data_IF_200369049053
#
_entry.id   IF_200369049053
#
_cell.length_a   1.000
_cell.length_b   1.000
_cell.length_c   1.000
_cell.angle_alpha   90.00
_cell.angle_beta   90.00
_cell.angle_gamma   90.00
#
_symmetry.space_group_name_H-M   'P 1'
#
loop_
_entity.id
_entity.type
_entity.pdbx_description
1 polymer ?
#
# COMPACT_ATOMS: atom_id res chain seq x y z
N UNK A 1 -7.09 -2.27 -23.40
CA UNK A 1 -6.03 -2.42 -22.43
C UNK A 1 -5.86 -0.88 -21.63
N UNK A 2 -6.14 -1.49 -20.30
CA UNK A 2 -6.29 -0.18 -19.36
C UNK A 2 -4.44 0.60 -19.61
N UNK A 3 -4.83 1.91 -19.79
CA UNK A 3 -3.68 2.93 -20.36
C UNK A 3 -3.52 4.10 -19.48
N UNK A 4 -4.49 4.24 -18.21
CA UNK A 4 -3.94 4.74 -17.15
C UNK A 4 -3.75 3.89 -15.93
N UNK A 5 -3.34 4.53 -15.05
CA UNK A 5 -3.08 3.75 -13.60
C UNK A 5 -1.57 3.04 -13.71
N UNK A 6 -0.88 3.51 -14.85
CA UNK A 6 0.83 3.28 -14.62
C UNK A 6 1.08 3.60 -13.17
N UNK A 7 2.31 3.05 -12.67
CA UNK A 7 3.06 3.66 -11.21
C UNK A 7 3.39 4.98 -11.38
N UNK A 8 3.89 5.29 -12.92
CA UNK A 8 4.40 7.03 -12.83
C UNK A 8 3.03 7.97 -12.67
N UNK A 9 2.14 7.31 -13.03
CA UNK A 9 0.81 8.32 -12.83
C UNK A 9 0.23 8.02 -11.58
N UNK A 10 0.15 7.06 -10.75
CA UNK A 10 -0.20 6.92 -9.53
C UNK A 10 0.49 7.24 -8.25
N UNK A 11 1.92 7.39 -8.37
CA UNK A 11 2.62 7.88 -7.43
C UNK A 11 3.74 8.68 -7.72
N UNK A 12 4.74 9.33 -7.24
CA UNK A 12 5.48 10.11 -6.43
C UNK A 12 6.97 9.25 -6.42
N UNK A 13 7.54 8.79 -7.12
CA UNK A 13 9.14 7.91 -6.87
C UNK A 13 9.92 8.38 -6.15
N UNK A 14 9.93 9.40 -6.11
CA UNK A 14 10.90 10.31 -5.06
C UNK A 14 10.55 10.43 -3.36
N UNK A 15 9.48 9.85 -3.25
CA UNK A 15 8.79 9.60 -1.61
C UNK A 15 8.61 8.08 -1.46
N UNK A 16 9.28 7.67 -2.02
CA UNK A 16 9.77 6.30 -1.54
C UNK A 16 11.16 5.65 -1.56
N UNK A 17 12.22 4.99 -0.65
CA UNK A 17 13.28 4.66 -0.80
C UNK A 17 13.18 3.38 -1.62
N UNK A 18 12.18 2.91 -2.11
CA UNK A 18 12.18 1.77 -3.21
C UNK A 18 11.59 2.32 -4.81
N UNK A 19 11.56 4.25 -4.85
CA UNK A 19 11.35 4.58 -6.20
C UNK A 19 12.04 3.72 -6.88
N UNK A 20 13.49 3.75 -7.15
CA UNK A 20 14.35 3.65 -7.89
C UNK A 20 13.83 2.57 -8.76
N UNK A 21 13.42 1.34 -7.47
CA UNK A 21 13.72 -0.37 -8.27
C UNK A 21 11.91 -0.42 -8.94
N UNK A 22 11.22 0.43 -8.90
CA UNK A 22 9.43 0.88 -9.26
C UNK A 22 9.36 1.12 -10.77
N UNK A 23 10.36 2.14 -10.51
CA UNK A 23 10.61 2.69 -12.03
C UNK A 23 10.51 1.68 -12.84
N UNK A 24 10.80 0.33 -12.89
CA UNK A 24 11.53 -0.52 -13.40
C UNK A 24 10.29 -1.31 -14.51
N UNK A 25 9.10 -1.23 -13.55
CA UNK A 25 7.44 -1.74 -13.54
C UNK A 25 7.11 -0.58 -14.62
N UNK A 26 5.84 -1.30 -15.32
CA UNK A 26 5.01 -0.19 -16.20
C UNK A 26 3.35 0.12 -14.82
N UNK A 27 3.44 -1.40 -14.66
CA UNK A 27 1.55 -1.28 -13.72
C UNK A 27 2.45 -1.60 -12.56
N UNK A 28 1.47 -1.35 -10.89
CA UNK A 28 1.91 -1.63 -10.20
C UNK A 28 1.73 -3.07 -9.36
N UNK A 29 0.86 -3.62 -10.30
CA UNK A 29 0.80 -5.05 -9.55
C UNK A 29 2.03 -6.16 -10.45
N UNK A 30 3.13 -5.31 -11.51
CA UNK A 30 4.05 -6.25 -12.08
C UNK A 30 5.18 -6.04 -10.80
N UNK A 31 4.94 -4.94 -9.79
CA UNK A 31 6.02 -5.03 -8.79
C UNK A 31 5.92 -5.92 -7.55
N UNK A 32 4.37 -6.34 -7.23
CA UNK A 32 4.50 -7.05 -5.96
C UNK A 32 4.79 -8.48 -5.79
N UNK A 33 5.02 -9.51 -7.09
CA UNK A 33 6.06 -10.64 -6.68
C UNK A 33 7.36 -9.70 -6.43
N UNK A 34 7.74 -9.02 -6.82
CA UNK A 34 9.22 -8.72 -6.00
C UNK A 34 9.49 -7.74 -4.81
N UNK A 35 8.77 -7.30 -4.24
CA UNK A 35 8.68 -6.30 -2.88
C UNK A 35 9.65 -7.46 -1.80
N UNK A 36 9.71 -8.48 -1.89
CA UNK A 36 10.78 -9.22 -1.24
C UNK A 36 12.18 -8.57 -1.76
N UNK A 37 12.31 -9.33 -2.82
CA UNK A 37 13.86 -9.17 -3.71
C UNK A 37 14.22 -7.61 -3.11
N UNK A 38 12.94 -6.28 -3.93
CA UNK A 38 12.93 -5.49 -3.47
C UNK A 38 13.63 -4.88 -1.78
N UNK A 39 13.27 -5.01 -1.05
CA UNK A 39 13.12 -5.10 0.56
C UNK A 39 15.07 -5.64 0.43
N UNK A 40 15.16 -6.76 0.35
CA UNK A 40 16.34 -7.56 0.49
C UNK A 40 17.50 -6.43 -0.08
N UNK A 41 17.56 -6.34 -1.51
CA UNK A 41 18.07 -4.89 -1.94
C UNK A 41 18.80 -4.13 -1.29
N UNK A 42 17.37 -3.08 -0.97
CA UNK A 42 17.41 -1.80 -0.41
C UNK A 42 17.74 -2.09 0.82
N UNK A 43 17.35 -3.11 1.49
CA UNK A 43 18.36 -3.30 3.20
C UNK A 43 19.82 -3.46 3.04
N UNK A 44 20.32 -4.31 2.24
CA UNK A 44 21.88 -4.52 2.36
C UNK A 44 22.79 -2.58 2.05
N UNK A 45 21.81 -2.16 1.68
CA UNK A 45 22.69 -0.87 1.13
C UNK A 45 22.55 0.48 2.46
N UNK A 46 21.72 0.11 3.25
CA UNK A 46 21.33 1.26 4.63
C UNK A 46 21.96 1.53 4.99
N UNK A 47 22.48 2.24 5.75
CA UNK A 47 22.94 3.11 6.28
C UNK A 47 23.46 2.90 7.46
N UNK A 48 24.21 2.32 8.23
CA UNK A 48 24.37 1.70 10.31
C UNK A 48 24.52 2.65 10.97
N UNK A 49 24.80 3.95 10.36
CA UNK A 49 24.36 5.40 11.29
C UNK A 49 22.88 5.64 11.64
N UNK A 50 21.97 5.45 10.52
CA UNK A 50 20.61 5.92 10.60
C UNK A 50 19.70 4.79 11.08
N UNK A 51 20.10 3.04 10.14
CA UNK A 51 19.41 2.16 10.47
C UNK A 51 20.06 0.93 11.61
N UNK A 52 19.61 0.31 12.22
CA UNK A 52 19.69 -1.07 12.97
C UNK A 52 19.35 -2.27 12.33
N UNK A 53 20.03 -3.24 12.30
CA UNK A 53 19.36 -4.82 12.05
C UNK A 53 19.57 -5.49 12.96
N UNK A 54 17.27 -5.45 13.51
CA UNK A 54 17.41 -6.21 14.38
C UNK A 54 16.44 -7.71 14.25
N UNK A 55 17.25 -7.97 13.51
CA UNK A 55 16.74 -9.34 12.89
C UNK A 55 17.28 -9.92 11.62
N UNK A 56 16.94 -11.44 11.36
CA UNK A 56 16.95 -11.49 10.58
C UNK A 56 16.36 -10.71 8.97
N UNK A 57 16.80 -9.85 8.61
CA UNK A 57 16.55 -8.74 7.19
C UNK A 57 15.43 -8.15 7.62
N UNK A 58 15.23 -7.63 9.02
CA UNK A 58 14.77 -6.20 9.32
C UNK A 58 15.42 -5.72 9.76
N UNK A 59 15.37 -4.05 9.46
CA UNK A 59 16.24 -2.71 9.23
C UNK A 59 15.28 -1.91 9.62
N UNK A 60 15.95 -1.24 10.66
CA UNK A 60 14.68 -0.24 11.58
C UNK A 60 15.35 1.09 11.76
N UNK A 61 14.83 2.19 11.59
CA UNK A 61 15.27 3.38 11.50
C UNK A 61 15.52 3.91 12.53
N UNK A 62 16.78 4.36 13.30
CA UNK A 62 17.01 4.61 14.49
C UNK A 62 15.78 5.54 15.40
N UNK A 63 15.28 6.69 14.59
CA UNK A 63 14.84 7.35 14.70
C UNK A 63 13.23 7.41 14.90
N UNK A 64 12.76 5.52 14.14
CA UNK A 64 11.37 4.72 14.24
C UNK A 64 10.97 5.06 15.77
N UNK A 65 9.58 5.08 15.85
CA UNK A 65 9.17 4.50 17.24
C UNK A 65 8.22 3.49 17.30
N UNK A 66 8.63 2.30 17.76
CA UNK A 66 7.82 0.92 17.57
C UNK A 66 7.73 0.36 18.75
N UNK A 67 6.66 0.07 19.04
CA UNK A 67 6.03 0.20 20.77
C UNK A 67 6.12 -1.62 20.98
N UNK A 68 6.33 -1.66 21.59
CA UNK A 68 6.69 -2.98 22.28
C UNK A 68 5.77 -4.45 21.99
N UNK A 69 4.56 -3.93 21.87
CA UNK A 69 3.47 -5.01 21.55
C UNK A 69 2.98 -5.28 20.31
N UNK A 70 4.34 -4.57 19.39
CA UNK A 70 4.46 -4.79 17.80
C UNK A 70 5.12 -5.99 17.69
N UNK A 71 4.47 -6.93 16.56
CA UNK A 71 5.18 -7.97 16.14
C UNK A 71 5.60 -7.81 14.34
N UNK A 72 7.03 -8.02 14.35
CA UNK A 72 7.57 -7.70 12.76
C UNK A 72 8.59 -9.12 12.68
N UNK A 73 7.77 -9.74 11.28
CA UNK A 73 8.45 -10.37 10.80
C UNK A 73 9.71 -9.80 9.33
N UNK A 74 10.63 -10.29 8.82
CA UNK A 74 11.17 -10.06 8.04
C UNK A 74 10.66 -10.96 6.41
N UNK A 75 11.50 -10.59 5.71
CA UNK A 75 11.84 -8.85 5.53
C UNK A 75 11.11 -7.76 5.56
N UNK A 76 11.82 -6.81 6.19
CA UNK A 76 10.98 -5.88 6.80
C UNK A 76 11.60 -4.80 6.61
N UNK A 77 11.25 -3.49 6.50
CA UNK A 77 12.36 -2.36 6.22
C UNK A 77 11.29 -1.42 6.75
N UNK A 78 11.67 -0.33 8.13
CA UNK A 78 10.78 0.51 8.67
C UNK A 78 11.39 1.83 8.86
N UNK A 79 10.90 2.91 7.59
CA UNK A 79 12.14 4.06 7.58
C UNK A 79 11.70 5.13 8.74
N UNK A 80 12.43 6.21 8.53
CA UNK A 80 12.68 7.28 9.43
C UNK A 80 11.19 7.42 9.91
N UNK A 81 11.49 8.15 10.97
CA UNK A 81 10.40 8.98 11.91
C UNK A 81 9.29 7.71 11.63
N UNK A 82 8.67 6.87 11.14
CA UNK A 82 7.70 6.01 10.93
C UNK A 82 7.27 5.48 12.64
N UNK A 83 6.14 5.24 12.95
CA UNK A 83 5.18 5.14 14.03
C UNK A 83 5.11 3.54 14.12
N UNK A 84 5.32 2.55 14.57
CA UNK A 84 4.40 1.52 14.63
C UNK A 84 4.27 1.10 15.89
N UNK A 85 2.82 1.18 15.84
CA UNK A 85 2.07 0.95 17.38
C UNK A 85 1.35 -0.15 18.17
N UNK A 86 0.95 -0.36 19.26
CA UNK A 86 0.68 -1.27 19.92
C UNK A 86 -0.35 -2.58 18.93
N UNK A 87 -0.07 -3.70 19.45
CA UNK A 87 -0.49 -4.91 18.39
C UNK A 87 -0.59 -4.80 17.33
N UNK A 88 0.47 -3.34 16.19
CA UNK A 88 0.79 -3.78 15.04
C UNK A 88 1.37 -5.10 14.93
N UNK A 89 0.76 -6.07 13.49
CA UNK A 89 1.69 -7.14 13.21
C UNK A 89 2.15 -7.13 11.64
N UNK A 90 3.31 -6.69 11.60
CA UNK A 90 3.82 -6.85 10.39
C UNK A 90 4.65 -8.67 9.93
N UNK A 91 4.03 -9.15 8.70
CA UNK A 91 3.99 -10.48 8.73
C UNK A 91 5.34 -10.35 7.40
N UNK A 92 5.75 -9.31 7.16
CA UNK A 92 7.07 -9.59 6.24
C UNK A 92 6.96 -9.41 5.11
N UNK A 93 7.93 -8.89 4.40
CA UNK A 93 7.67 -8.56 2.91
C UNK A 93 6.96 -6.83 2.98
N UNK A 94 7.67 -6.46 4.18
CA UNK A 94 7.13 -4.96 4.23
C UNK A 94 7.96 -3.68 4.27
N UNK A 95 7.57 -2.94 3.48
CA UNK A 95 8.66 -1.54 3.22
C UNK A 95 7.83 -0.59 3.85
N UNK A 96 7.75 0.04 4.97
CA UNK A 96 7.10 1.31 5.81
C UNK A 96 7.65 2.10 5.79
N UNK A 97 7.40 3.33 4.49
CA UNK A 97 8.25 4.43 4.16
C UNK A 97 8.17 5.47 5.31
N UNK A 98 9.50 6.66 5.13
CA UNK A 98 9.14 7.66 6.16
C UNK A 98 8.17 8.68 6.60
N UNK A 99 7.97 8.44 8.56
CA UNK A 99 6.85 9.51 8.57
C UNK A 99 5.72 8.11 8.49
N UNK A 100 5.60 7.02 7.97
CA UNK A 100 4.67 6.25 8.24
C UNK A 100 3.83 6.03 9.36
N UNK A 101 2.66 5.77 9.74
CA UNK A 101 1.86 5.22 11.02
C UNK A 101 1.20 4.12 10.96
N UNK A 102 1.76 2.85 11.23
CA UNK A 102 1.02 1.68 11.56
C UNK A 102 0.48 1.47 12.83
N UNK A 103 -0.86 1.78 12.53
CA UNK A 103 -1.47 1.43 14.06
C UNK A 103 -1.79 0.08 14.31
N UNK A 104 -2.96 0.98 15.84
CA UNK A 104 -2.79 -0.17 16.46
C UNK A 104 -3.95 -1.34 15.68
N UNK A 105 -3.03 -2.69 15.99
CA UNK A 105 -4.04 -3.99 15.88
C UNK A 105 -3.86 -3.94 14.08
N UNK A 106 -3.06 -3.19 13.53
CA UNK A 106 -2.95 -3.37 11.84
C UNK A 106 -2.01 -4.13 11.56
N UNK A 107 -2.69 -5.49 10.33
CA UNK A 107 -1.68 -5.88 9.79
C UNK A 107 -1.48 -5.92 8.58
N UNK A 108 0.41 -6.05 8.29
CA UNK A 108 0.55 -5.76 6.90
C UNK A 108 1.25 -7.37 6.21
N UNK A 109 1.19 -7.00 4.71
CA UNK A 109 1.81 -8.59 4.69
C UNK A 109 2.23 -7.78 3.21
N UNK A 110 3.06 -8.27 2.71
CA UNK A 110 3.64 -8.00 0.96
C UNK A 110 3.09 -6.75 0.25
N UNK A 111 3.72 -5.52 1.28
CA UNK A 111 3.07 -4.00 0.98
C UNK A 111 4.39 -3.34 0.96
N UNK A 112 4.51 -2.42 -0.03
CA UNK A 112 4.88 -0.93 0.14
C UNK A 112 3.96 0.35 0.44
N UNK A 113 4.51 0.82 1.56
CA UNK A 113 3.95 2.05 1.79
C UNK A 113 4.77 3.11 1.55
N UNK A 114 4.19 4.05 0.61
CA UNK A 114 5.22 4.93 0.32
C UNK A 114 5.42 6.28 1.81
N UNK A 115 6.22 7.10 1.72
CA UNK A 115 6.40 7.96 3.32
C UNK A 115 4.76 8.65 3.41
N UNK A 116 4.67 8.77 4.63
CA UNK A 116 3.91 9.07 5.53
C UNK A 116 1.93 8.94 4.85
N UNK A 117 1.72 7.20 4.81
CA UNK A 117 1.44 7.09 4.49
C UNK A 117 0.73 6.67 5.77
N UNK A 118 -0.66 6.49 6.23
CA UNK A 118 -1.35 6.11 7.45
C UNK A 118 -2.26 5.26 7.31
N UNK A 119 -2.01 4.43 8.29
CA UNK A 119 -2.95 2.70 8.42
C UNK A 119 -3.12 2.61 9.60
N UNK A 120 -3.93 3.62 10.08
CA UNK A 120 -3.73 4.03 11.83
C UNK A 120 -4.73 3.26 12.45
N UNK A 121 -5.65 1.99 12.13
CA UNK A 121 -6.41 1.42 13.41
C UNK A 121 -7.25 0.23 12.51
N UNK A 122 -7.10 -0.92 12.88
CA UNK A 122 -7.50 -2.16 13.02
C UNK A 122 -7.44 -2.48 11.57
N UNK A 123 -6.46 -2.06 10.61
CA UNK A 123 -6.56 -2.14 8.85
C UNK A 123 -5.99 -3.69 8.78
N UNK A 124 -6.48 -3.94 7.65
CA UNK A 124 -5.52 -5.07 6.57
C UNK A 124 -5.11 -4.51 5.42
N UNK A 125 -4.09 -4.17 5.34
CA UNK A 125 -3.38 -4.28 4.04
C UNK A 125 -2.22 -5.48 3.70
N UNK A 126 -2.48 -6.06 2.72
CA UNK A 126 -2.17 -7.09 1.99
C UNK A 126 -1.66 -7.00 0.40
N UNK A 127 -0.74 -7.56 -0.24
CA UNK A 127 -0.43 -7.83 -1.57
C UNK A 127 -1.11 -6.25 -2.05
N UNK A 128 0.06 -5.25 -1.77
CA UNK A 128 -0.47 -3.42 -2.04
C UNK A 128 0.22 -2.73 -1.98
N UNK A 129 0.21 -1.84 -2.56
CA UNK A 129 1.61 -0.53 -2.76
C UNK A 129 0.51 0.89 -2.34
N UNK A 130 0.84 1.47 -1.61
CA UNK A 130 -0.26 2.84 -1.09
C UNK A 130 1.01 3.74 -1.28
N UNK A 131 0.74 4.72 -2.15
CA UNK A 131 1.23 6.05 -2.27
C UNK A 131 1.70 6.75 -0.99
N UNK A 132 2.26 8.28 -1.33
CA UNK A 132 2.66 9.01 -0.61
C UNK A 132 0.94 9.92 0.10
N UNK A 133 1.36 10.10 1.41
CA UNK A 133 -0.37 10.26 2.21
C UNK A 133 -1.13 9.78 1.93
N UNK A 134 -1.68 8.39 1.34
CA UNK A 134 -2.42 7.69 1.29
C UNK A 134 -2.83 7.28 2.64
N UNK A 135 -4.38 7.75 2.78
CA UNK A 135 -4.23 7.17 4.83
C UNK A 135 -5.82 6.40 4.14
N UNK A 136 -6.16 5.16 5.18
CA UNK A 136 -6.76 4.65 4.89
C UNK A 136 -7.63 4.40 7.12
N UNK A 137 -8.72 4.84 6.84
CA UNK A 137 -9.91 5.23 7.40
C UNK A 137 -9.96 3.65 8.15
N UNK A 138 -10.24 3.82 9.65
CA UNK A 138 -10.44 3.02 10.57
C UNK A 138 -11.24 2.20 10.39
N UNK A 139 -10.73 0.23 10.31
CA UNK A 139 -10.96 -0.79 9.99
C UNK A 139 -11.43 -0.99 8.22
N UNK A 140 -10.66 -0.14 7.83
CA UNK A 140 -10.67 -0.50 6.10
C UNK A 140 -9.40 -1.32 5.50
N UNK A 141 -9.93 -2.34 4.47
CA UNK A 141 -9.10 -3.68 4.04
C UNK A 141 -8.60 -3.25 3.26
N UNK A 142 -8.16 -4.26 2.51
CA UNK A 142 -7.79 -4.40 1.17
C UNK A 142 -7.65 -5.95 0.62
N UNK A 143 -8.83 -6.52 0.72
CA UNK A 143 -9.32 -7.73 0.53
C UNK A 143 -8.02 -8.01 -0.67
N UNK A 144 -7.18 -9.26 -0.39
CA UNK A 144 -6.48 -9.51 -1.48
C UNK A 144 -6.23 -10.97 -2.76
N UNK A 145 -7.33 -11.81 -1.96
CA UNK A 145 -8.19 -13.25 -2.67
C UNK A 145 -9.69 -13.25 -2.77
N UNK A 146 -9.37 -13.43 -4.13
CA UNK A 146 -11.13 -13.63 -4.96
C UNK A 146 -11.37 -15.16 -3.80
N UNK A 147 -13.27 -15.12 -4.28
CA UNK A 147 -13.31 -16.33 -3.19
C UNK A 147 -13.31 -17.21 -4.48
N UNK A 148 -13.61 -17.26 -5.67
CA UNK A 148 -13.44 -18.37 -6.91
C UNK A 148 -11.77 -18.58 -6.67
N UNK A 149 -10.74 -17.96 -6.34
CA UNK A 149 -9.40 -18.12 -6.30
C UNK A 149 -8.95 -18.40 -7.27
N UNK A 150 -9.33 -17.53 -8.31
CA UNK A 150 -8.56 -17.40 -9.63
C UNK A 150 -8.06 -16.25 -9.43
N UNK A 151 -7.11 -15.60 -10.55
CA UNK A 151 -6.46 -14.80 -11.11
C UNK A 151 -7.02 -13.91 -10.74
N UNK A 152 -6.48 -12.41 -10.29
CA UNK A 152 -6.90 -11.24 -10.35
C UNK A 152 -7.11 -10.31 -11.58
N UNK A 153 -8.04 -9.79 -11.67
CA UNK A 153 -8.28 -9.21 -13.36
C UNK A 153 -8.29 -7.40 -12.67
N UNK A 154 -7.69 -6.67 -12.94
CA UNK A 154 -7.61 -5.24 -13.07
C UNK A 154 -8.85 -4.76 -13.70
N UNK A 155 -9.96 -4.01 -13.56
CA UNK A 155 -11.04 -3.67 -14.45
C UNK A 155 -11.05 -1.98 -14.39
N UNK A 156 -11.27 -1.34 -15.77
CA UNK A 156 -11.43 0.00 -15.42
C UNK A 156 -12.36 0.05 -16.82
N UNK A 157 -13.69 0.09 -16.63
CA UNK A 157 -15.11 0.27 -17.40
C UNK A 157 -14.89 -1.02 -18.06
N UNK A 158 -14.90 -1.11 -19.26
CA UNK A 158 -14.82 -2.00 -20.30
C UNK A 158 -13.22 -2.74 -20.62
N UNK A 159 -12.21 -1.71 -20.36
CA UNK A 159 -10.77 -2.50 -20.64
C UNK A 159 -10.83 -3.29 -19.23
N UNK A 160 -9.57 -4.11 -19.13
CA UNK A 160 -9.17 -5.25 -18.06
C UNK A 160 -7.84 -5.40 -18.24
N UNK A 161 -7.01 -5.95 -17.49
CA UNK A 161 -5.59 -6.35 -17.87
C UNK A 161 -5.45 -7.61 -16.16
N UNK A 162 -5.09 -8.64 -17.03
CA UNK A 162 -4.87 -10.12 -16.42
C UNK A 162 -3.71 -9.47 -15.60
N UNK A 163 -3.19 -9.57 -14.04
CA UNK A 163 -2.47 -9.49 -13.65
C UNK A 163 -1.51 -11.01 -13.36
N UNK A 164 -1.65 -11.94 -13.70
CA UNK A 164 -1.15 -13.19 -13.31
C UNK A 164 -1.26 -13.62 -11.54
N UNK A 165 -1.83 -12.95 -11.24
CA UNK A 165 -1.20 -12.65 -9.41
C UNK A 165 -3.02 -13.60 -8.98
N UNK A 166 -2.80 -14.91 -8.34
CA UNK A 166 -4.00 -14.69 -7.53
C UNK A 166 -4.14 -13.98 -6.21
N UNK A 167 -3.26 -13.52 -5.57
CA UNK A 167 -3.52 -12.24 -4.67
C UNK A 167 -2.81 -11.37 -5.16
N UNK A 168 -3.80 -9.73 -4.86
CA UNK A 168 -3.41 -8.58 -5.40
C UNK A 168 -4.52 -8.13 -4.46
N UNK A 169 -4.20 -7.14 -3.59
CA UNK A 169 -4.90 -6.18 -2.59
C UNK A 169 -5.59 -4.63 -3.40
N UNK A 170 -5.05 -3.85 -3.14
CA UNK A 170 -5.54 -2.51 -3.45
C UNK A 170 -4.04 -2.00 -4.27
N UNK A 171 -4.11 -0.66 -5.19
CA UNK A 171 -2.99 0.02 -5.10
C UNK A 171 -3.90 1.23 -4.73
N UNK A 172 -3.05 2.24 -4.13
CA UNK A 172 -3.52 3.85 -3.78
C UNK A 172 -2.78 5.02 -4.34
N UNK A 173 -3.02 5.59 -5.24
CA UNK A 173 -2.01 6.60 -5.60
C UNK A 173 -1.49 7.62 -4.40
N UNK A 174 -0.98 8.52 -4.78
CA UNK A 174 -0.76 9.46 -3.86
C UNK A 174 -2.15 10.20 -3.48
N UNK A 175 -2.29 10.60 -1.80
CA UNK A 175 -2.81 11.26 -1.50
C UNK A 175 -4.14 11.28 -1.28
N UNK A 176 -4.62 9.58 -1.54
CA UNK A 176 -5.67 8.67 -1.60
C UNK A 176 -6.56 8.95 0.15
N UNK A 177 -7.61 9.06 0.04
CA UNK A 177 -8.09 8.87 1.49
C UNK A 177 -9.54 7.73 1.38
N UNK A 178 -9.02 6.89 1.98
CA UNK A 178 -10.06 5.64 1.68
C UNK A 178 -10.68 5.61 3.62
N UNK A 179 -11.79 5.72 3.38
CA UNK A 179 -13.33 6.12 4.40
C UNK A 179 -13.37 4.98 5.44
N UNK A 180 -13.60 5.04 6.46
CA UNK A 180 -13.71 3.47 7.87
C UNK A 180 -14.33 2.41 6.79
N UNK A 181 -14.50 1.24 7.15
CA UNK A 181 -14.90 0.00 6.89
C UNK A 181 -15.16 0.12 5.71
N UNK A 182 -14.46 0.36 5.15
CA UNK A 182 -14.63 0.34 3.71
C UNK A 182 -13.70 -0.89 2.90
N UNK A 183 -14.15 -1.85 1.96
CA UNK A 183 -13.11 -2.96 1.71
C UNK A 183 -13.00 -2.46 0.25
N UNK A 184 -12.08 -2.28 0.03
CA UNK A 184 -10.99 -2.50 -1.60
C UNK A 184 -10.80 -4.19 -1.69
N UNK A 185 -11.52 -4.26 -2.55
CA UNK A 185 -11.99 -5.74 -3.26
C UNK A 185 -10.55 -6.00 -3.88
N UNK A 186 -10.05 -7.41 -4.20
CA UNK A 186 -8.92 -8.01 -5.19
C UNK A 186 -8.77 -6.71 -6.75
N UNK A 187 -7.98 -6.59 -7.08
CA UNK A 187 -7.14 -5.51 -8.13
C UNK A 187 -7.93 -4.20 -8.04
N UNK A 188 -8.73 -3.71 -6.77
CA UNK A 188 -8.94 -2.23 -6.51
C UNK A 188 -7.65 -1.29 -7.19
N UNK A 189 -7.56 -0.01 -8.12
CA UNK A 189 -6.95 0.33 -7.98
C UNK A 189 -7.29 2.16 -7.98
N UNK A 190 -7.05 3.19 -6.81
CA UNK A 190 -7.50 4.17 -6.73
C UNK A 190 -6.57 5.73 -7.42
N UNK A 191 -6.73 6.15 -8.12
CA UNK A 191 -5.90 7.24 -8.41
C UNK A 191 -5.15 8.22 -7.67
N UNK A 192 -4.77 9.43 -7.90
CA UNK A 192 -4.31 10.04 -6.99
C UNK A 192 -5.15 11.34 -6.38
N UNK A 193 -5.13 11.95 -4.96
CA UNK A 193 -5.89 12.79 -4.60
C UNK A 193 -7.83 12.42 -4.65
N UNK A 194 -8.17 11.16 -4.55
CA UNK A 194 -9.54 10.06 -4.84
C UNK A 194 -9.56 10.06 -3.32
N UNK A 195 -11.12 10.56 -3.02
CA UNK A 195 -11.85 10.09 -1.72
C UNK A 195 -12.64 8.97 -1.97
N UNK A 196 -12.29 7.84 -1.07
CA UNK A 196 -13.27 6.70 -0.54
C UNK A 196 -14.56 6.89 0.41
N UNK A 197 -15.81 7.32 -0.09
CA UNK A 197 -16.74 7.40 1.60
C UNK A 197 -16.54 6.52 2.28
N UNK A 198 -16.95 6.76 3.51
CA UNK A 198 -17.24 4.85 4.32
C UNK A 198 -17.89 4.21 4.06
N UNK A 199 -18.12 2.61 4.64
CA UNK A 199 -18.34 1.83 4.36
C UNK A 199 -18.89 1.32 3.08
N UNK A 200 -17.82 2.09 1.93
CA UNK A 200 -17.68 1.29 0.32
C UNK A 200 -17.34 0.16 0.25
N UNK A 201 -17.59 -0.62 -0.45
CA UNK A 201 -17.21 -1.71 -1.19
C UNK A 201 -16.79 -1.26 -2.67
N UNK A 202 -15.20 -1.10 -2.82
CA UNK A 202 -14.83 -0.28 -3.60
C UNK A 202 -14.48 -1.63 -4.78
N UNK A 203 -14.59 -1.74 -6.45
CA UNK A 203 -14.12 -2.50 -7.22
C UNK A 203 -13.40 -2.01 -8.77
N UNK A 204 -12.62 -2.52 -9.03
CA UNK A 204 -12.15 -2.08 -10.29
C UNK A 204 -11.34 -0.44 -9.70
N UNK A 205 -11.34 0.43 -11.24
CA UNK A 205 -10.34 1.31 -10.90
C UNK A 205 -11.07 2.27 -10.76
N UNK A 206 -10.36 3.38 -9.89
CA UNK A 206 -11.20 4.58 -9.91
C UNK A 206 -10.03 5.84 -10.15
N UNK A 207 -10.74 6.82 -11.02
CA UNK A 207 -10.14 8.25 -11.68
C UNK A 207 -9.17 8.57 -10.37
N UNK A 208 -7.82 9.12 -10.71
CA UNK A 208 -7.72 10.22 -10.10
C UNK A 208 -8.70 11.72 -9.77
N UNK A 209 -8.38 12.73 -8.86
CA UNK A 209 -9.38 13.61 -8.32
C UNK A 209 -10.79 13.25 -8.41
N UNK A 210 -11.50 12.18 -7.79
CA UNK A 210 -12.90 11.56 -7.48
C UNK A 210 -13.24 11.66 -6.28
N UNK A 211 -14.29 11.66 -6.35
CA UNK A 211 -15.21 11.29 -4.92
C UNK A 211 -16.07 9.60 -5.06
N UNK A 212 -15.64 8.92 -4.76
CA UNK A 212 -16.50 7.59 -4.78
C UNK A 212 -17.40 7.45 -3.47
N UNK A 213 -18.30 7.35 -3.55
CA UNK A 213 -19.48 7.29 -3.23
C UNK A 213 -19.66 6.10 -2.83
N UNK A 214 -20.57 5.67 -3.82
CA UNK A 214 -21.16 3.86 -4.47
C UNK A 214 -20.44 3.95 -5.78
N UNK A 215 -20.68 2.80 -6.56
CA UNK A 215 -20.64 2.41 -7.83
C UNK A 215 -21.63 3.21 -8.45
N UNK A 216 -22.33 3.69 -8.30
CA UNK A 216 -23.34 4.39 -9.00
C UNK A 216 -23.28 5.93 -9.09
N UNK A 217 -22.68 6.43 -8.10
CA UNK A 217 -21.92 7.73 -7.58
C UNK A 217 -20.75 7.92 -7.28
N UNK A 218 -19.80 8.25 -8.54
CA UNK A 218 -18.24 8.23 -8.38
C UNK A 218 -18.49 10.31 -9.35
N UNK A 219 -17.79 11.07 -8.42
CA UNK A 219 -18.12 12.57 -9.31
C UNK A 219 -16.65 13.43 -8.92
N UNK A 220 -16.44 13.83 -10.39
CA UNK A 220 -15.25 14.73 -10.13
C UNK A 220 -14.73 15.72 -9.12
N UNK A 221 -13.86 15.61 -8.42
CA UNK A 221 -13.66 16.81 -7.54
C UNK A 221 -13.35 18.51 -7.91
N UNK A 222 -14.22 19.20 -7.85
CA UNK A 222 -14.08 20.50 -7.93
C UNK A 222 -13.52 20.97 -6.93
N UNK A 223 -12.19 21.55 -7.60
CA UNK A 223 -10.71 22.37 -6.57
C UNK A 223 -11.50 24.16 -6.53
#
# INVERSE_FOLDING_TARGET
>A
MIKDFTLEQLVDFNESIAGDYLKEYTYPWEALPHIEEIILAIGKSLPEDRFEKRGENIWIAKSAVVFNSAYIAGPCIIDEDAEIRQCAFIRGKALVGKGCVVGNSCELKNVILFNKCEVPHYNYVGDSILGFHAHMGAGSITSNIKSDRTNVVVHDGEDSAETGLRKMGAILGDWTEIGCNSVLNPGTVVGRHTNVYPLSMVRGCIAANHIYKDREHVAEKHT
#
